data_IF_243815599063
#
_entry.id   IF_243815599063
#
_cell.length_a   1.000
_cell.length_b   1.000
_cell.length_c   1.000
_cell.angle_alpha   90.00
_cell.angle_beta   90.00
_cell.angle_gamma   90.00
#
_symmetry.space_group_name_H-M   'P 1'
#
loop_
_entity.id
_entity.type
_entity.pdbx_description
1 polymer ?
#
# COMPACT_ATOMS: atom_id res chain seq x y z
N UNK A 1 -15.67 46.58 -44.11
CA UNK A 1 -16.05 46.90 -42.87
C UNK A 1 -16.31 45.02 -42.52
N UNK A 2 -16.15 44.47 -42.74
CA UNK A 2 -16.24 43.26 -42.59
C UNK A 2 -15.09 42.38 -41.18
N UNK A 3 -14.11 42.97 -41.44
CA UNK A 3 -12.58 42.88 -40.83
C UNK A 3 -12.75 43.48 -39.40
N UNK A 4 -13.14 44.59 -39.58
CA UNK A 4 -13.21 45.06 -37.82
C UNK A 4 -14.25 44.68 -37.06
N UNK A 5 -15.32 44.01 -37.35
CA UNK A 5 -15.88 42.57 -36.30
C UNK A 5 -15.07 41.41 -35.92
N UNK A 6 -14.41 40.83 -36.86
CA UNK A 6 -13.07 39.61 -36.82
C UNK A 6 -12.47 40.25 -35.59
N UNK A 7 -11.88 41.29 -35.71
CA UNK A 7 -11.04 41.08 -34.54
C UNK A 7 -11.61 41.45 -32.93
N UNK A 8 -12.85 42.28 -33.00
CA UNK A 8 -13.55 42.13 -32.23
C UNK A 8 -14.29 40.87 -31.24
N UNK A 9 -14.36 39.84 -32.34
CA UNK A 9 -15.27 38.24 -32.31
C UNK A 9 -13.73 37.58 -31.87
N UNK A 10 -12.76 38.30 -32.01
CA UNK A 10 -11.30 37.80 -31.53
C UNK A 10 -11.03 37.91 -30.34
N UNK A 11 -10.87 39.46 -30.04
CA UNK A 11 -10.90 39.37 -28.21
C UNK A 11 -11.96 39.22 -27.85
N UNK A 12 -13.00 39.16 -27.91
CA UNK A 12 -13.97 38.48 -26.97
C UNK A 12 -13.92 37.21 -26.90
N UNK A 13 -13.05 36.33 -27.66
CA UNK A 13 -13.05 34.85 -27.09
C UNK A 13 -11.85 34.60 -26.35
N UNK A 14 -10.92 35.43 -26.32
CA UNK A 14 -9.43 35.79 -24.99
C UNK A 14 -9.99 36.34 -24.28
N UNK A 15 -11.04 36.92 -23.82
CA UNK A 15 -11.65 37.23 -22.20
C UNK A 15 -12.41 36.06 -21.26
N UNK A 16 -12.90 34.70 -22.22
CA UNK A 16 -13.92 33.63 -21.61
C UNK A 16 -12.85 32.49 -20.96
N UNK A 17 -11.00 33.11 -20.82
CA UNK A 17 -10.15 32.05 -20.49
C UNK A 17 -9.96 32.58 -19.15
N UNK A 18 -10.88 33.22 -17.97
CA UNK A 18 -10.69 33.00 -16.84
C UNK A 18 -10.24 31.73 -16.39
N UNK A 19 -9.06 31.25 -16.29
CA UNK A 19 -8.73 30.04 -15.59
C UNK A 19 -9.07 30.27 -14.27
N UNK A 20 -9.77 29.78 -13.58
CA UNK A 20 -10.29 29.45 -12.28
C UNK A 20 -9.67 28.48 -11.80
N UNK A 21 -8.46 29.39 -10.93
CA UNK A 21 -7.42 28.43 -10.26
C UNK A 21 -8.26 28.26 -8.69
N UNK A 22 -9.08 27.13 -8.61
CA UNK A 22 -9.93 27.29 -7.69
C UNK A 22 -8.42 26.16 -6.97
N UNK A 23 -8.15 27.21 -5.86
CA UNK A 23 -7.18 26.91 -4.82
C UNK A 23 -8.40 26.00 -3.50
N UNK A 24 -8.37 25.16 -3.79
CA UNK A 24 -8.83 24.19 -2.59
C UNK A 24 -8.51 24.48 -1.74
N UNK A 25 -8.57 25.89 -0.96
CA UNK A 25 -8.38 25.11 0.72
C UNK A 25 -9.29 24.41 1.13
N UNK A 26 -8.87 23.18 1.30
CA UNK A 26 -8.70 22.33 2.36
C UNK A 26 -9.05 22.40 3.86
N UNK A 27 -9.80 23.42 4.17
CA UNK A 27 -9.96 23.18 5.27
C UNK A 27 -11.35 22.57 5.97
N UNK A 28 -11.14 21.27 5.29
CA UNK A 28 -11.75 19.99 6.11
C UNK A 28 -10.62 19.75 7.58
N UNK A 29 -10.61 20.25 8.71
CA UNK A 29 -10.16 19.49 9.49
C UNK A 29 -11.47 18.40 9.73
N UNK A 30 -11.22 17.38 8.70
CA UNK A 30 -11.44 16.09 8.68
C UNK A 30 -10.64 15.38 10.25
N UNK A 31 -10.78 15.80 11.16
CA UNK A 31 -10.45 14.26 12.08
C UNK A 31 -10.38 13.39 11.32
N UNK A 32 -9.16 12.73 10.86
CA UNK A 32 -8.44 11.96 10.64
C UNK A 32 -8.87 11.17 11.99
N UNK A 33 -9.86 10.17 11.84
CA UNK A 33 -9.37 9.21 12.84
C UNK A 33 -8.62 8.30 12.13
N UNK A 34 -7.41 8.71 12.93
CA UNK A 34 -6.34 7.91 12.36
C UNK A 34 -6.85 6.44 12.80
N UNK A 35 -7.62 5.62 12.00
CA UNK A 35 -7.56 4.44 12.69
C UNK A 35 -6.44 3.75 12.69
N UNK A 36 -5.91 3.46 13.46
CA UNK A 36 -4.58 2.79 13.83
C UNK A 36 -4.89 1.22 13.16
N UNK A 37 -3.63 1.17 12.21
CA UNK A 37 -3.82 0.12 11.02
C UNK A 37 -3.28 -0.96 12.03
N UNK A 38 -4.00 -1.56 12.37
CA UNK A 38 -3.62 -2.80 13.46
C UNK A 38 -2.74 -3.65 12.66
N UNK A 39 -2.40 -3.83 11.13
CA UNK A 39 -1.03 -4.31 10.98
C UNK A 39 -0.36 -3.83 11.16
N UNK A 40 0.03 -2.11 11.61
CA UNK A 40 1.66 -1.88 11.44
C UNK A 40 2.34 -2.11 12.67
N UNK A 41 1.42 -2.67 13.93
CA UNK A 41 2.07 -3.45 15.17
C UNK A 41 2.24 -5.10 14.82
N UNK A 42 2.54 -5.43 13.37
CA UNK A 42 2.96 -6.41 13.38
C UNK A 42 4.20 -6.77 12.91
N UNK A 43 5.08 -8.00 14.15
CA UNK A 43 6.00 -8.32 14.23
C UNK A 43 6.63 -9.51 13.41
N UNK A 44 7.18 -9.72 12.49
CA UNK A 44 7.86 -10.98 11.65
C UNK A 44 9.31 -11.17 11.88
N UNK A 45 9.98 -12.05 12.22
CA UNK A 45 10.75 -12.64 13.06
C UNK A 45 11.03 -14.03 12.95
N UNK A 46 12.41 -14.57 12.85
CA UNK A 46 13.96 -13.62 12.57
C UNK A 46 14.07 -13.15 10.87
N UNK A 47 14.41 -12.13 11.14
CA UNK A 47 14.76 -11.54 9.96
C UNK A 47 16.17 -10.59 9.83
N UNK A 48 17.34 -11.88 8.81
CA UNK A 48 16.89 -12.57 8.19
C UNK A 48 16.46 -13.79 9.17
N UNK A 49 15.95 -14.98 8.72
CA UNK A 49 15.78 -16.28 8.44
C UNK A 49 17.11 -17.23 8.23
N UNK A 50 17.30 -17.75 9.43
CA UNK A 50 18.27 -18.86 9.32
C UNK A 50 18.35 -20.30 9.89
N UNK A 51 16.69 -20.22 9.50
CA UNK A 51 16.73 -21.55 10.95
C UNK A 51 15.65 -22.10 10.06
N UNK A 52 15.51 -21.50 9.07
CA UNK A 52 13.88 -21.85 7.90
C UNK A 52 12.58 -21.63 8.65
N UNK A 53 12.76 -21.22 9.45
CA UNK A 53 11.21 -20.35 9.90
C UNK A 53 11.41 -19.05 10.15
N UNK A 54 10.23 -18.45 10.49
CA UNK A 54 9.56 -17.20 10.28
C UNK A 54 8.76 -16.82 11.32
N UNK A 55 8.38 -16.51 12.32
CA UNK A 55 6.91 -15.81 13.18
C UNK A 55 6.60 -14.92 12.65
N UNK A 56 5.21 -14.54 12.83
CA UNK A 56 4.60 -13.56 12.98
C UNK A 56 3.46 -13.22 13.63
N UNK A 57 3.64 -12.17 14.05
CA UNK A 57 3.30 -12.14 15.73
C UNK A 57 2.27 -10.58 15.19
N UNK A 58 0.95 -10.85 15.58
CA UNK A 58 0.61 -9.81 15.22
C UNK A 58 -1.10 -9.23 16.93
N UNK A 59 -1.16 -8.33 16.92
CA UNK A 59 -1.66 -7.73 18.05
C UNK A 59 -3.59 -8.05 18.37
N UNK A 60 -3.96 -8.46 17.28
CA UNK A 60 -5.37 -8.77 17.29
C UNK A 60 -5.54 -10.05 16.51
N UNK A 61 -6.55 -10.96 17.15
CA UNK A 61 -6.80 -12.18 16.53
C UNK A 61 -7.66 -12.22 14.93
N UNK A 62 -8.25 -11.33 14.22
CA UNK A 62 -8.33 -11.10 13.31
C UNK A 62 -8.29 -12.12 12.15
N UNK A 63 -8.64 -12.49 11.26
CA UNK A 63 -8.03 -13.70 10.08
C UNK A 63 -7.18 -12.71 9.48
N UNK A 64 -5.98 -12.73 9.10
CA UNK A 64 -5.30 -12.59 8.15
C UNK A 64 -4.44 -13.28 7.35
N UNK A 65 -4.44 -13.08 6.04
CA UNK A 65 -4.03 -13.27 4.83
C UNK A 65 -2.15 -13.02 4.42
N UNK A 66 -2.04 -14.07 4.40
CA UNK A 66 -0.08 -14.07 4.42
C UNK A 66 -0.10 -14.86 2.88
N UNK A 67 0.86 -13.98 1.81
CA UNK A 67 1.29 -13.83 0.88
C UNK A 67 2.54 -14.02 0.75
N UNK A 68 3.27 -15.01 0.27
CA UNK A 68 5.35 -14.88 0.23
C UNK A 68 5.24 -14.59 -1.49
N UNK A 69 6.10 -13.80 -1.84
CA UNK A 69 6.36 -13.91 -3.22
C UNK A 69 7.87 -13.61 -3.35
N UNK A 70 8.31 -14.19 -4.52
CA UNK A 70 9.74 -14.14 -4.82
C UNK A 70 9.63 -12.93 -5.39
N UNK A 71 11.62 -12.16 -5.33
CA UNK A 71 11.67 -10.83 -6.85
C UNK A 71 11.43 -10.90 -7.78
N UNK A 72 11.05 -11.70 -8.62
CA UNK A 72 9.98 -11.27 -9.93
C UNK A 72 8.26 -11.39 -9.64
N UNK A 73 8.05 -11.51 -8.42
CA UNK A 73 6.82 -11.29 -8.26
C UNK A 73 5.48 -12.50 -8.10
N UNK A 74 6.47 -13.88 -8.29
CA UNK A 74 5.68 -14.86 -8.16
C UNK A 74 5.49 -15.81 -6.71
N UNK A 75 4.26 -15.73 -6.51
CA UNK A 75 3.56 -15.67 -5.57
C UNK A 75 4.29 -17.51 -4.50
N UNK A 76 4.81 -17.20 -3.91
CA UNK A 76 5.44 -19.03 -3.76
C UNK A 76 4.37 -19.45 -2.31
N UNK A 77 4.10 -18.47 -1.31
CA UNK A 77 3.15 -19.03 -0.41
C UNK A 77 2.01 -18.19 0.06
N UNK A 78 1.13 -19.05 -0.08
CA UNK A 78 -0.37 -18.55 0.45
C UNK A 78 -0.98 -19.19 1.31
N UNK A 79 -1.16 -18.47 2.95
CA UNK A 79 -1.46 -19.16 3.87
C UNK A 79 -2.61 -18.30 4.82
N UNK A 80 -3.83 -18.48 5.92
CA UNK A 80 -3.94 -17.44 6.46
C UNK A 80 -3.51 -17.51 7.96
N UNK A 81 -3.98 -16.55 8.80
CA UNK A 81 -3.38 -16.84 10.49
C UNK A 81 -4.86 -16.20 10.86
N UNK A 82 -5.12 -17.10 11.85
CA UNK A 82 -6.08 -16.85 12.68
C UNK A 82 -5.71 -17.22 13.91
N UNK A 83 -5.76 -15.66 14.37
CA UNK A 83 -5.11 -15.69 15.64
C UNK A 83 -3.24 -14.70 15.71
N UNK A 84 -2.70 -14.60 17.20
CA UNK A 84 -1.97 -13.70 17.49
C UNK A 84 -0.26 -13.98 16.71
N UNK A 85 -0.07 -15.84 16.08
CA UNK A 85 1.32 -15.64 15.86
C UNK A 85 0.88 -16.92 14.55
N UNK A 86 1.72 -17.09 14.03
CA UNK A 86 1.92 -17.94 13.17
C UNK A 86 3.20 -18.31 12.30
N UNK A 87 3.66 -19.34 12.94
CA UNK A 87 4.91 -20.40 11.79
C UNK A 87 4.40 -20.32 10.54
N UNK A 88 5.46 -19.90 9.75
CA UNK A 88 5.69 -19.99 8.54
C UNK A 88 6.78 -21.01 8.19
N UNK A 89 6.77 -21.98 7.34
CA UNK A 89 8.17 -23.13 6.87
C UNK A 89 8.82 -22.33 5.93
N UNK A 90 10.13 -21.78 5.80
CA UNK A 90 10.66 -21.26 4.50
C UNK A 90 12.07 -22.24 4.51
N UNK A 91 12.28 -23.63 4.86
CA UNK A 91 13.55 -24.32 4.74
C UNK A 91 13.43 -24.25 3.26
N UNK A 92 11.88 -24.73 2.56
CA UNK A 92 12.28 -25.02 1.20
C UNK A 92 13.04 -23.83 -0.14
N UNK A 93 12.58 -23.06 0.64
CA UNK A 93 12.92 -21.62 -0.08
C UNK A 93 14.63 -21.38 -0.26
N UNK A 94 15.06 -20.81 -1.31
CA UNK A 94 16.38 -20.71 -1.48
C UNK A 94 16.96 -19.32 -0.77
N UNK A 95 18.45 -19.54 -0.49
CA UNK A 95 18.53 -18.40 0.34
C UNK A 95 18.24 -17.07 -0.62
N UNK A 96 17.75 -16.01 -0.29
CA UNK A 96 17.71 -14.41 -0.89
C UNK A 96 16.39 -13.90 0.19
N UNK A 97 15.99 -12.51 -1.03
CA UNK A 97 15.43 -11.88 -0.75
C UNK A 97 13.85 -11.89 -1.42
N UNK A 98 12.79 -12.11 -0.31
CA UNK A 98 11.26 -12.27 -0.25
C UNK A 98 10.84 -11.33 0.09
N UNK A 99 9.24 -11.21 -0.63
CA UNK A 99 8.32 -10.27 -0.18
C UNK A 99 7.26 -10.79 0.98
N UNK A 100 6.57 -10.05 1.84
CA UNK A 100 5.43 -11.18 2.56
C UNK A 100 4.76 -9.67 2.44
N UNK A 101 3.33 -10.36 2.05
CA UNK A 101 2.47 -9.10 2.15
C UNK A 101 1.05 -10.25 3.23
N UNK A 102 1.09 -9.22 4.23
CA UNK A 102 0.16 -9.63 5.37
C UNK A 102 -1.26 -8.63 4.95
N UNK A 103 -2.47 -9.18 4.72
CA UNK A 103 -3.88 -8.33 4.42
C UNK A 103 -4.50 -8.83 5.27
N UNK A 104 -5.60 -7.85 6.31
CA UNK A 104 -7.17 -7.95 6.89
C UNK A 104 -7.78 -6.88 6.54
N UNK A 105 -9.35 -7.74 6.17
CA UNK A 105 -10.33 -6.92 5.17
C UNK A 105 -9.70 -5.80 3.72
N UNK A 106 -9.25 -4.48 4.23
CA UNK A 106 -9.22 -3.78 3.56
C UNK A 106 -7.61 -3.32 3.33
N UNK A 107 -7.06 -3.77 4.53
CA UNK A 107 -5.49 -3.39 4.46
C UNK A 107 -4.55 -4.07 4.47
N UNK A 108 -3.37 -3.50 3.84
CA UNK A 108 -2.55 -4.57 3.95
C UNK A 108 -1.18 -4.09 4.06
N UNK A 109 -0.37 -4.50 4.43
CA UNK A 109 1.03 -4.50 4.62
C UNK A 109 2.05 -5.78 3.87
N UNK A 110 3.60 -4.78 3.43
CA UNK A 110 4.33 -5.68 2.96
C UNK A 110 6.04 -5.47 3.66
N UNK A 111 6.70 -6.41 3.89
CA UNK A 111 7.42 -6.60 4.55
C UNK A 111 8.79 -7.31 3.46
N UNK A 112 9.77 -6.96 3.97
CA UNK A 112 11.01 -7.40 2.67
C UNK A 112 11.28 -8.86 3.57
N UNK A 113 11.89 -10.09 3.37
CA UNK A 113 12.42 -10.80 4.25
C UNK A 113 13.34 -11.44 3.46
N UNK A 114 14.31 -11.45 4.44
CA UNK A 114 15.75 -12.58 4.17
C UNK A 114 15.47 -13.55 4.76
N UNK A 115 16.33 -14.33 3.41
CA UNK A 115 16.59 -15.93 3.88
C UNK A 115 17.95 -16.13 3.63
N UNK A 116 18.70 -16.93 4.78
CA UNK A 116 19.50 -17.24 4.70
C UNK A 116 20.31 -18.82 4.35
#
# INVERSE_FOLDING_TARGET
MKEKYLYIFLLLIITSFSAQAQTAKNSGVADQVKTENTLDKVQIYPNPATSGKIYINAETTSTKTIELYDMLGKRIVFTEMNGYQKELNVSNLKAGVYILKLSEKNNSITRKIVIK
#
